data_IF_376190357502
#
_entry.id   IF_376190357502
#
_cell.length_a   1.000
_cell.length_b   1.000
_cell.length_c   1.000
_cell.angle_alpha   90.00
_cell.angle_beta   90.00
_cell.angle_gamma   90.00
#
_symmetry.space_group_name_H-M   'P 1'
#
loop_
_entity.id
_entity.type
_entity.pdbx_description
1 polymer ?
#
# COMPACT_ATOMS: atom_id res chain seq x y z
N UNK A 1 -10.32 -2.97 39.28
CA UNK A 1 -11.16 -3.22 38.70
C UNK A 1 -11.40 -2.99 37.53
N UNK A 2 -10.55 -3.11 36.16
CA UNK A 2 -10.61 -2.22 35.36
C UNK A 2 -11.65 -2.43 34.05
N UNK A 3 -12.60 -1.48 33.97
CA UNK A 3 -13.25 -1.80 32.99
C UNK A 3 -12.39 -2.51 31.59
N UNK A 4 -13.38 -3.65 31.20
CA UNK A 4 -12.75 -3.97 30.09
C UNK A 4 -13.48 -3.79 28.67
N UNK A 5 -12.16 -2.56 28.22
CA UNK A 5 -12.89 -1.78 27.03
C UNK A 5 -13.05 -3.18 26.03
N UNK A 6 -14.63 -3.33 25.36
CA UNK A 6 -15.15 -4.25 24.38
C UNK A 6 -15.29 -3.11 23.15
N UNK A 7 -15.46 -2.07 22.69
CA UNK A 7 -15.87 -1.51 21.78
C UNK A 7 -14.46 -0.55 21.62
N UNK A 8 -14.22 0.36 20.51
CA UNK A 8 -13.45 1.35 20.31
C UNK A 8 -14.24 2.41 20.84
N UNK A 9 -13.58 3.54 21.31
CA UNK A 9 -13.45 4.88 21.42
C UNK A 9 -13.74 5.92 20.43
N UNK A 10 -15.27 6.29 20.56
CA UNK A 10 -15.79 7.16 19.19
C UNK A 10 -15.33 7.95 18.56
N UNK A 11 -14.33 8.55 19.50
CA UNK A 11 -13.01 9.57 18.62
C UNK A 11 -12.01 8.85 18.28
N UNK A 12 -11.99 7.21 18.31
CA UNK A 12 -10.55 6.59 17.57
C UNK A 12 -11.26 6.40 16.55
N UNK A 13 -12.42 5.71 16.36
CA UNK A 13 -13.21 5.50 15.40
C UNK A 13 -13.26 6.26 13.94
N UNK A 14 -13.50 7.92 14.47
CA UNK A 14 -13.55 9.00 13.92
C UNK A 14 -12.11 9.29 13.38
N UNK A 15 -10.98 9.17 13.90
CA UNK A 15 -9.93 9.03 13.29
C UNK A 15 -9.31 7.93 12.00
N UNK A 16 -9.93 6.73 12.85
CA UNK A 16 -9.69 5.50 11.43
C UNK A 16 -10.71 6.07 10.42
N UNK A 17 -11.66 6.28 11.08
CA UNK A 17 -12.80 6.68 9.37
C UNK A 17 -11.62 7.83 8.74
N UNK A 18 -11.33 9.17 8.98
CA UNK A 18 -10.81 10.25 8.57
C UNK A 18 -9.29 9.66 7.77
N UNK A 19 -8.78 8.47 8.44
CA UNK A 19 -7.48 7.75 7.80
C UNK A 19 -8.07 6.75 6.81
N UNK A 20 -9.06 6.81 6.26
CA UNK A 20 -9.66 5.62 5.71
C UNK A 20 -9.20 4.33 6.35
N UNK A 21 -9.80 4.14 7.71
CA UNK A 21 -9.23 2.66 8.08
C UNK A 21 -8.03 2.46 8.82
N UNK A 22 -6.90 3.38 8.76
CA UNK A 22 -5.13 3.50 9.25
C UNK A 22 -5.78 5.03 10.20
N UNK A 23 -4.95 4.58 11.44
CA UNK A 23 -4.74 5.75 12.20
C UNK A 23 -3.14 5.48 12.83
N UNK A 24 -2.41 6.65 12.04
CA UNK A 24 -1.02 6.65 12.69
C UNK A 24 -0.65 7.48 14.08
N UNK A 25 0.33 6.95 14.55
CA UNK A 25 0.86 7.91 15.62
C UNK A 25 0.67 8.90 15.78
N UNK A 26 0.69 10.18 14.40
CA UNK A 26 0.88 11.32 14.50
C UNK A 26 -0.48 12.17 14.06
N UNK A 27 -1.55 11.14 13.71
CA UNK A 27 -2.83 11.48 13.60
C UNK A 27 -3.39 11.79 14.84
N UNK A 28 -3.25 10.70 15.65
CA UNK A 28 -3.73 9.96 17.21
C UNK A 28 -3.39 11.30 17.73
N UNK A 29 -1.34 11.48 18.01
CA UNK A 29 -1.18 12.78 18.89
C UNK A 29 -1.88 14.21 18.06
N UNK A 30 -2.05 14.42 16.97
CA UNK A 30 -2.82 15.63 16.50
C UNK A 30 -3.78 15.91 17.16
N UNK A 31 -5.13 14.92 17.53
CA UNK A 31 -6.07 14.46 17.33
C UNK A 31 -6.17 14.61 19.35
N UNK A 32 -5.07 14.65 20.00
CA UNK A 32 -5.14 14.41 21.62
C UNK A 32 -4.84 13.14 22.37
N UNK A 33 -4.76 11.66 21.31
CA UNK A 33 -5.13 10.29 21.56
C UNK A 33 -3.70 10.11 21.97
N UNK A 34 -2.86 9.52 22.98
CA UNK A 34 -2.13 9.44 23.45
C UNK A 34 -1.08 8.12 23.07
N UNK A 35 -0.07 7.86 23.28
CA UNK A 35 0.70 6.47 22.59
C UNK A 35 0.08 5.49 24.03
N UNK A 36 0.30 5.91 24.92
CA UNK A 36 0.14 4.72 26.25
C UNK A 36 -1.77 4.11 26.15
N UNK A 37 -2.70 5.50 25.00
CA UNK A 37 -3.73 4.81 25.00
C UNK A 37 -4.09 3.83 23.86
N UNK A 38 -3.48 3.95 22.88
CA UNK A 38 -2.99 3.68 21.57
C UNK A 38 -2.49 2.03 22.19
N UNK A 39 -1.51 1.86 22.91
CA UNK A 39 -0.56 0.68 23.31
C UNK A 39 -2.14 0.13 24.25
N UNK A 40 -2.80 0.45 25.22
CA UNK A 40 -3.97 0.00 25.72
C UNK A 40 -5.35 -0.91 24.36
N UNK A 41 -5.55 0.05 23.92
CA UNK A 41 -6.40 -0.46 22.73
C UNK A 41 -5.85 -1.80 22.11
N UNK A 42 -4.82 -1.72 21.79
CA UNK A 42 -4.04 -2.79 21.42
C UNK A 42 -4.06 -4.01 22.25
N UNK A 43 -3.73 -4.13 23.50
CA UNK A 43 -3.68 -5.06 24.61
C UNK A 43 -5.33 -5.65 24.65
N UNK A 44 -5.85 -4.56 24.69
CA UNK A 44 -7.50 -5.04 24.89
C UNK A 44 -8.31 -5.16 23.36
N UNK A 45 -7.38 -5.76 22.64
CA UNK A 45 -7.59 -6.35 21.25
C UNK A 45 -8.62 -5.46 20.32
N UNK A 46 -8.51 -4.22 20.28
CA UNK A 46 -9.57 -3.00 19.91
C UNK A 46 -8.72 -2.68 18.53
N UNK A 47 -7.37 -2.63 18.57
CA UNK A 47 -6.96 -2.22 17.67
C UNK A 47 -5.71 -3.45 17.33
N UNK A 48 -5.30 -3.45 16.08
CA UNK A 48 -4.43 -4.16 15.43
C UNK A 48 -2.89 -3.25 14.64
N UNK A 49 -2.09 -3.61 15.10
CA UNK A 49 -0.95 -3.02 14.31
C UNK A 49 -0.48 -3.68 13.32
N UNK A 50 -0.47 -3.04 12.31
CA UNK A 50 -0.12 -3.09 10.71
C UNK A 50 1.15 -2.69 10.25
N UNK A 51 1.95 -1.73 10.71
CA UNK A 51 3.17 -1.29 10.81
C UNK A 51 3.54 -0.17 12.17
N UNK A 52 5.06 0.23 12.00
CA UNK A 52 5.31 0.80 13.17
C UNK A 52 4.95 1.98 13.43
N UNK A 53 3.98 2.18 14.21
CA UNK A 53 3.17 3.56 14.97
C UNK A 53 1.60 3.29 14.04
N UNK A 54 1.43 2.94 13.27
CA UNK A 54 0.38 2.27 13.01
C UNK A 54 -0.50 1.46 12.71
N UNK A 55 -1.68 1.43 12.85
CA UNK A 55 -3.09 0.71 13.19
C UNK A 55 -3.73 0.97 12.87
N UNK A 56 -5.18 -0.33 12.71
CA UNK A 56 -6.32 -0.50 12.11
C UNK A 56 -7.56 -1.03 13.03
N UNK A 57 -8.55 -0.48 13.16
CA UNK A 57 -9.49 -1.25 13.63
C UNK A 57 -9.48 -2.77 13.83
N UNK A 58 -9.29 -3.87 14.97
CA UNK A 58 -9.11 -5.14 14.93
C UNK A 58 -10.18 -5.72 13.98
N UNK A 59 -11.63 -5.32 14.14
CA UNK A 59 -13.16 -6.22 13.44
C UNK A 59 -12.89 -5.64 12.02
N UNK A 60 -12.71 -4.12 11.96
CA UNK A 60 -12.88 -4.27 10.52
C UNK A 60 -11.50 -4.77 9.39
N UNK A 61 -10.65 -4.93 10.49
CA UNK A 61 -9.40 -5.73 9.53
C UNK A 61 -9.77 -6.72 9.36
N UNK A 62 -9.98 -7.99 10.49
CA UNK A 62 -10.54 -9.18 10.69
C UNK A 62 -11.41 -9.52 9.67
N UNK A 63 -12.73 -8.68 9.32
CA UNK A 63 -13.55 -8.79 8.53
C UNK A 63 -13.32 -8.59 6.93
N UNK A 64 -12.44 -7.76 6.76
CA UNK A 64 -11.47 -7.43 5.71
C UNK A 64 -11.46 -8.51 4.44
N UNK A 65 -12.11 -8.44 3.47
CA UNK A 65 -10.79 -9.20 2.34
C UNK A 65 -9.94 -9.67 2.41
N UNK A 66 -9.14 -10.47 1.81
CA UNK A 66 -7.77 -10.83 2.34
C UNK A 66 -7.04 -9.58 1.31
N UNK A 67 -7.45 -9.07 0.27
CA UNK A 67 -6.64 -7.95 -0.83
C UNK A 67 -7.00 -6.60 -0.34
N UNK A 68 -8.65 -6.33 0.47
CA UNK A 68 -8.62 -5.36 1.42
C UNK A 68 -7.74 -5.17 2.26
N UNK A 69 -7.36 -5.95 3.68
CA UNK A 69 -6.73 -6.52 4.74
C UNK A 69 -4.71 -6.28 4.23
N UNK A 70 -5.09 -6.63 2.71
CA UNK A 70 -3.43 -6.18 2.13
C UNK A 70 -3.74 -4.62 1.93
N UNK A 71 -4.33 -4.09 1.42
CA UNK A 71 -4.65 -2.72 1.13
C UNK A 71 -3.52 -2.03 2.13
N UNK A 72 -4.47 -2.13 3.52
CA UNK A 72 -4.63 -1.52 4.93
C UNK A 72 -2.90 -1.87 5.12
N UNK A 73 -2.15 -2.99 5.29
CA UNK A 73 -1.47 -3.35 5.35
C UNK A 73 -0.52 -2.70 4.97
N UNK A 74 -0.53 -2.68 3.30
CA UNK A 74 0.07 -1.55 1.98
C UNK A 74 0.71 -0.24 2.35
N UNK A 75 -0.76 0.71 2.50
CA UNK A 75 -0.89 1.73 2.97
C UNK A 75 0.41 2.44 4.42
N UNK A 76 -0.52 1.48 5.13
CA UNK A 76 0.64 1.51 6.72
C UNK A 76 1.68 1.36 6.27
N UNK A 77 2.40 0.35 5.46
CA UNK A 77 3.58 0.45 5.45
C UNK A 77 4.83 1.81 4.53
N UNK A 78 3.99 2.04 3.58
CA UNK A 78 4.29 3.36 2.79
C UNK A 78 4.16 4.60 3.76
N UNK A 79 3.32 4.40 4.59
CA UNK A 79 2.96 5.68 6.06
C UNK A 79 4.73 5.53 6.74
N UNK A 80 4.86 4.83 7.04
CA UNK A 80 5.76 4.53 7.81
C UNK A 80 7.76 4.56 7.25
N UNK A 81 7.38 4.38 5.30
CA UNK A 81 8.96 3.92 4.89
C UNK A 81 8.64 6.11 5.13
N UNK A 82 8.16 7.15 4.59
CA UNK A 82 8.30 7.83 4.45
C UNK A 82 7.59 8.57 2.95
N UNK A 83 7.49 9.98 2.69
CA UNK A 83 7.38 10.54 1.65
C UNK A 83 7.70 10.15 0.14
N UNK A 84 8.98 9.82 0.48
CA UNK A 84 9.80 8.73 -0.79
C UNK A 84 9.60 7.70 -1.25
N UNK A 85 8.58 6.99 0.01
CA UNK A 85 8.35 5.69 -0.50
C UNK A 85 6.91 5.40 -1.61
N UNK A 86 6.52 4.69 -2.42
CA UNK A 86 5.60 4.15 -2.78
C UNK A 86 5.19 3.30 -3.04
N UNK A 87 3.79 2.41 -2.86
CA UNK A 87 3.20 1.23 -2.56
C UNK A 87 3.73 0.86 -4.34
N UNK A 88 4.11 -0.34 -4.59
CA UNK A 88 4.51 -0.66 -5.70
C UNK A 88 4.10 -2.35 -5.86
N UNK A 89 4.02 -3.21 -7.29
CA UNK A 89 3.34 -4.31 -7.58
C UNK A 89 2.09 -4.64 -7.06
N UNK A 90 1.68 -5.66 -6.60
CA UNK A 90 0.51 -5.65 -5.90
C UNK A 90 0.21 -4.95 -4.90
N UNK A 91 1.18 -4.56 -3.84
CA UNK A 91 0.81 -3.45 -3.07
C UNK A 91 0.29 -2.32 -3.23
N UNK A 92 0.25 -2.08 -4.63
CA UNK A 92 0.02 -0.67 -5.69
C UNK A 92 -1.54 -0.98 -5.94
N UNK A 93 -1.27 -2.49 -6.96
CA UNK A 93 -2.54 -2.96 -7.14
C UNK A 93 -3.98 -2.73 -6.16
N UNK A 94 -3.78 -3.30 -4.83
CA UNK A 94 -4.02 -3.30 -3.41
C UNK A 94 -4.82 -2.28 -3.41
N UNK A 95 -4.08 -1.15 -3.26
CA UNK A 95 -4.52 0.44 -3.03
C UNK A 95 -4.87 1.17 -3.86
N UNK A 96 -4.93 0.50 -5.33
CA UNK A 96 -5.83 1.28 -6.17
C UNK A 96 -7.36 0.61 -6.36
N UNK A 97 -7.00 -0.11 -5.93
CA UNK A 97 -8.20 -1.27 -5.73
C UNK A 97 -8.34 -1.81 -7.37
N UNK A 98 -7.47 -2.48 -8.25
CA UNK A 98 -7.65 -2.66 -9.50
C UNK A 98 -8.25 -4.26 -8.90
N UNK A 99 -8.22 -5.41 -10.15
CA UNK A 99 -8.69 -6.61 -10.60
C UNK A 99 -7.58 -7.09 -10.00
N UNK A 100 -7.81 -8.41 -9.36
CA UNK A 100 -7.06 -9.04 -8.86
C UNK A 100 -7.05 -10.45 -8.84
N UNK A 101 -6.13 -11.12 -9.05
CA UNK A 101 -6.11 -12.84 -8.91
C UNK A 101 -5.46 -13.69 -8.07
N UNK A 102 -6.24 -14.48 -7.07
CA UNK A 102 -5.54 -15.33 -6.01
C UNK A 102 -5.73 -14.73 -5.21
N UNK A 103 -4.64 -14.96 -4.17
CA UNK A 103 -4.31 -14.49 -3.21
C UNK A 103 -3.16 -13.13 -2.87
N UNK A 104 -3.14 -12.18 -2.22
CA UNK A 104 -2.33 -11.33 -2.09
C UNK A 104 -1.25 -12.17 -1.62
N UNK A 105 0.32 -10.91 -1.76
CA UNK A 105 1.32 -11.67 -1.38
C UNK A 105 1.53 -11.33 -0.11
N UNK A 106 2.68 -12.06 0.77
CA UNK A 106 2.23 -12.33 2.66
C UNK A 106 2.91 -10.47 2.85
N UNK A 107 4.00 -9.66 2.03
CA UNK A 107 3.93 -8.44 2.45
C UNK A 107 3.79 -7.39 1.59
N UNK A 108 3.79 -6.31 1.97
CA UNK A 108 3.69 -4.81 1.17
C UNK A 108 4.96 -4.92 0.42
N UNK A 109 5.15 -4.18 -0.61
CA UNK A 109 6.14 -3.85 -1.33
C UNK A 109 6.01 -2.29 -1.28
N UNK A 110 6.96 -1.39 -0.93
CA UNK A 110 7.05 0.07 -1.18
C UNK A 110 8.46 0.01 -2.28
N UNK A 111 8.41 1.00 -3.37
CA UNK A 111 9.98 1.43 -3.71
C UNK A 111 9.92 3.01 -3.60
N UNK A 112 11.73 3.22 -3.99
CA UNK A 112 12.29 4.64 -3.01
C UNK A 112 13.18 4.85 -4.77
N UNK A 113 13.16 6.36 -4.65
CA UNK A 113 14.27 6.66 -5.45
C UNK A 113 15.56 6.17 -4.97
N UNK A 114 16.75 6.17 -5.60
CA UNK A 114 17.85 5.08 -5.24
C UNK A 114 19.19 6.64 -4.55
N UNK A 115 19.74 5.93 -3.57
CA UNK A 115 19.96 6.54 -2.86
C UNK A 115 19.14 7.28 -1.05
N UNK A 116 17.22 7.28 -1.45
CA UNK A 116 16.36 7.80 -0.85
C UNK A 116 16.58 6.72 0.59
N UNK A 117 16.80 5.42 0.59
CA UNK A 117 16.87 4.27 1.30
C UNK A 117 16.88 3.36 1.04
N UNK A 118 17.61 2.35 1.81
CA UNK A 118 18.52 1.09 1.64
C UNK A 118 17.47 0.04 1.29
N UNK A 119 17.62 -0.53 0.14
CA UNK A 119 17.08 -1.79 0.04
C UNK A 119 17.20 -2.63 0.65
N UNK A 120 15.44 -3.48 1.11
CA UNK A 120 15.89 -4.55 1.76
C UNK A 120 14.84 -5.22 2.27
N UNK A 121 14.78 -6.38 2.95
CA UNK A 121 13.12 -7.38 3.50
C UNK A 121 13.00 -6.66 5.02
N UNK A 122 11.80 -6.37 5.25
CA UNK A 122 11.44 -5.77 6.81
C UNK A 122 10.40 -6.91 7.19
N UNK A 123 10.44 -6.61 8.45
CA UNK A 123 8.92 -6.85 9.13
C UNK A 123 8.18 -6.91 8.27
N UNK A 124 7.79 -5.71 8.77
CA UNK A 124 6.36 -5.24 8.03
C UNK A 124 6.45 -5.08 5.97
N UNK A 125 7.29 -5.32 5.36
CA UNK A 125 6.98 -5.23 3.99
C UNK A 125 8.55 -5.02 3.73
N UNK A 126 8.96 -4.64 2.34
CA UNK A 126 10.50 -4.96 1.20
C UNK A 126 10.23 -3.87 0.53
N UNK A 127 11.63 -3.38 0.70
CA UNK A 127 11.75 -1.91 -0.01
C UNK A 127 12.62 -2.15 -1.02
N UNK A 128 12.38 -1.19 -2.48
CA UNK A 128 13.07 -1.66 -3.24
C UNK A 128 13.43 -0.33 -3.84
N UNK A 129 14.83 0.22 -4.07
CA UNK A 129 15.31 1.23 -4.40
C UNK A 129 15.58 1.25 -6.04
N UNK A 130 14.45 1.84 -6.75
CA UNK A 130 14.38 1.77 -8.58
C UNK A 130 14.17 3.31 -9.23
N UNK A 131 14.71 3.51 -10.33
CA UNK A 131 14.58 4.76 -10.92
C UNK A 131 12.99 4.77 -10.95
N UNK A 132 12.56 6.29 -10.03
CA UNK A 132 11.30 6.30 -9.91
C UNK A 132 10.82 8.21 -10.34
N UNK A 133 10.88 8.30 -11.62
CA UNK A 133 10.18 9.78 -12.33
C UNK A 133 9.61 10.10 -11.94
N UNK A 134 9.38 11.28 -11.71
CA UNK A 134 7.79 11.93 -11.32
C UNK A 134 6.66 11.78 -11.81
N UNK A 135 6.97 11.48 -12.88
CA UNK A 135 5.64 11.16 -13.75
C UNK A 135 5.03 9.66 -13.92
N UNK A 136 5.56 9.09 -13.00
CA UNK A 136 5.36 7.47 -12.57
C UNK A 136 4.84 7.38 -11.09
N UNK A 137 4.72 8.50 -10.37
CA UNK A 137 4.63 8.51 -9.27
C UNK A 137 2.67 8.92 -9.10
N UNK A 138 1.63 8.85 -8.26
CA UNK A 138 0.75 9.45 -8.05
C UNK A 138 0.47 9.15 -6.47
N UNK A 139 -0.55 9.62 -6.10
CA UNK A 139 -1.59 9.30 -4.72
C UNK A 139 -2.83 8.71 -5.03
N UNK A 140 -3.39 7.44 -4.31
CA UNK A 140 -4.33 7.45 -4.07
C UNK A 140 -5.03 6.95 -2.87
N UNK A 141 -5.98 7.49 -1.90
CA UNK A 141 -6.47 7.47 -0.43
C UNK A 141 -5.23 7.93 0.63
N UNK A 142 -4.43 9.18 -0.01
CA UNK A 142 -3.12 9.21 0.71
C UNK A 142 -2.11 9.03 0.63
N UNK A 143 -2.35 7.72 -0.17
CA UNK A 143 -1.22 6.95 -0.22
C UNK A 143 -0.53 6.85 -1.64
N UNK A 144 1.07 7.10 -1.30
CA UNK A 144 1.91 7.49 -2.86
C UNK A 144 2.27 6.26 -3.34
N UNK A 145 1.69 6.24 -4.56
CA UNK A 145 1.78 4.91 -4.94
C UNK A 145 2.16 4.88 -7.04
N UNK A 146 2.30 4.39 -7.67
CA UNK A 146 2.54 4.50 -9.15
C UNK A 146 1.29 4.50 -9.63
N UNK A 147 1.51 5.33 -11.16
CA UNK A 147 0.54 5.27 -12.24
C UNK A 147 -0.07 4.21 -12.87
N UNK A 148 -1.25 3.94 -13.43
CA UNK A 148 -1.85 2.62 -14.15
C UNK A 148 -0.69 1.74 -15.37
N UNK A 149 -0.17 2.65 -15.85
CA UNK A 149 1.18 2.08 -16.88
C UNK A 149 1.99 1.93 -16.25
N UNK A 150 2.59 2.58 -15.26
CA UNK A 150 3.88 2.05 -14.77
C UNK A 150 3.66 0.56 -13.91
N UNK A 151 2.37 0.46 -13.31
CA UNK A 151 2.09 -0.77 -12.59
C UNK A 151 1.70 -1.94 -13.53
N UNK A 152 1.21 -2.16 -14.60
CA UNK A 152 1.01 -3.05 -15.94
C UNK A 152 2.57 -3.22 -16.22
N UNK A 153 3.42 -2.38 -16.80
CA UNK A 153 4.80 -2.94 -17.19
C UNK A 153 5.49 -3.38 -15.85
N UNK A 154 5.51 -2.95 -15.06
CA UNK A 154 6.35 -3.67 -13.11
C UNK A 154 5.58 -5.07 -13.11
N UNK A 155 3.87 -5.42 -13.44
CA UNK A 155 3.90 -6.54 -13.32
C UNK A 155 3.22 -7.56 -14.55
N UNK A 156 3.57 -6.88 -15.54
CA UNK A 156 3.67 -7.69 -16.99
C UNK A 156 5.47 -8.62 -17.10
N UNK A 157 6.13 -7.74 -16.61
CA UNK A 157 7.49 -8.25 -16.20
C UNK A 157 7.73 -9.00 -15.49
N UNK A 158 7.37 -8.92 -14.09
CA UNK A 158 7.80 -9.96 -13.15
C UNK A 158 6.78 -10.99 -12.91
N UNK A 159 5.15 -10.81 -13.03
CA UNK A 159 4.33 -11.90 -12.97
C UNK A 159 4.28 -12.69 -14.09
N UNK A 160 3.03 -13.91 -13.79
CA UNK A 160 2.64 -14.49 -14.60
C UNK A 160 1.73 -13.53 -15.93
N UNK A 161 1.78 -14.20 -17.00
CA UNK A 161 0.93 -13.37 -18.62
C UNK A 161 -0.22 -12.95 -17.99
N UNK A 162 -1.06 -14.25 -17.46
CA UNK A 162 -2.09 -13.96 -17.44
C UNK A 162 -3.01 -12.67 -16.24
N UNK A 163 -2.34 -12.65 -15.18
CA UNK A 163 -2.34 -11.49 -14.12
C UNK A 163 -1.21 -10.56 -15.05
N UNK A 164 -0.75 -10.22 -15.54
CA UNK A 164 -0.35 -8.96 -16.56
C UNK A 164 -1.71 -8.17 -17.24
N UNK A 165 -1.92 -9.59 -18.37
CA UNK A 165 -3.05 -9.08 -19.19
C UNK A 165 -4.55 -8.34 -18.28
N UNK A 166 -4.93 -9.42 -17.57
CA UNK A 166 -5.86 -9.11 -16.69
C UNK A 166 -5.68 -7.40 -16.54
N UNK A 167 -4.99 -7.03 -15.63
CA UNK A 167 -4.66 -5.76 -15.51
C UNK A 167 -4.61 -4.82 -16.55
N UNK A 168 -3.75 -5.19 -17.16
CA UNK A 168 -3.78 -4.25 -18.76
C UNK A 168 -4.95 -3.79 -19.21
N UNK A 169 -6.29 -5.17 -19.51
CA UNK A 169 -7.01 -4.67 -20.13
C UNK A 169 -8.08 -3.71 -19.04
N UNK A 170 -7.97 -4.12 -17.83
CA UNK A 170 -8.49 -3.17 -16.62
C UNK A 170 -8.15 -1.73 -16.76
N UNK A 171 -7.35 -1.49 -17.10
CA UNK A 171 -6.49 -0.15 -16.96
C UNK A 171 -6.83 0.92 -17.96
N UNK A 172 -6.65 -0.13 -19.36
CA UNK A 172 -6.77 0.37 -20.59
C UNK A 172 -8.16 0.90 -20.57
N UNK A 173 -9.30 0.13 -20.12
CA UNK A 173 -10.44 0.17 -20.29
C UNK A 173 -11.22 1.50 -19.51
N UNK A 174 -10.41 1.61 -18.55
CA UNK A 174 -10.28 2.51 -17.22
C UNK A 174 -10.04 4.27 -17.96
N UNK A 175 -9.06 4.37 -19.20
CA UNK A 175 -8.32 5.05 -19.91
C UNK A 175 -7.10 5.62 -19.71
N UNK A 176 -6.46 4.32 -18.83
CA UNK A 176 -5.04 4.15 -19.19
C UNK A 176 -4.90 4.97 -21.08
N UNK A 177 -3.74 5.66 -21.48
CA UNK A 177 -3.38 5.51 -22.92
C UNK A 177 -2.24 4.46 -23.33
N UNK A 178 -2.03 4.13 -24.35
CA UNK A 178 -1.46 2.91 -24.88
C UNK A 178 -0.13 3.60 -25.21
N UNK A 179 0.09 4.96 -25.18
CA UNK A 179 0.96 6.00 -25.41
C UNK A 179 1.89 6.33 -23.86
N UNK A 180 1.59 6.32 -22.60
CA UNK A 180 1.54 6.26 -21.34
C UNK A 180 2.12 4.74 -20.94
N UNK A 181 2.25 3.85 -21.93
CA UNK A 181 2.79 2.43 -21.24
C UNK A 181 3.87 2.38 -22.18
N UNK A 182 3.98 2.67 -23.31
CA UNK A 182 4.64 2.65 -23.99
C UNK A 182 6.29 4.08 -23.86
N UNK A 183 5.58 4.80 -23.36
CA UNK A 183 6.67 5.67 -22.38
C UNK A 183 7.73 4.90 -21.01
N UNK A 184 6.28 4.49 -20.68
CA UNK A 184 6.93 3.52 -19.75
C UNK A 184 7.76 2.53 -19.80
N UNK A 185 7.86 1.55 -20.96
CA UNK A 185 8.51 0.69 -21.64
C UNK A 185 9.51 1.17 -22.31
N UNK A 186 9.79 2.46 -22.61
CA UNK A 186 10.84 2.41 -22.98
C UNK A 186 12.13 3.10 -22.01
N UNK A 187 11.19 3.59 -20.80
CA UNK A 187 12.07 4.38 -19.88
C UNK A 187 12.49 3.23 -19.12
N UNK A 188 11.96 1.32 -19.18
CA UNK A 188 12.50 0.39 -18.49
C UNK A 188 13.35 -0.30 -19.38
N UNK A 189 13.60 0.04 -20.69
CA UNK A 189 14.27 -1.14 -21.68
C UNK A 189 15.15 -2.00 -21.59
N UNK A 190 15.93 -1.09 -20.47
CA UNK A 190 17.09 -2.05 -19.97
C UNK A 190 16.83 -2.91 -18.16
N UNK A 191 15.61 -3.00 -17.83
CA UNK A 191 14.81 -3.91 -16.66
C UNK A 191 14.90 -5.14 -17.15
N UNK A 192 15.66 -6.05 -16.29
CA UNK A 192 15.27 -7.51 -16.18
C UNK A 192 13.13 -7.49 -16.86
N UNK A 193 13.86 -8.73 -17.69
CA UNK A 193 11.95 -8.63 -18.05
C UNK A 193 10.94 -8.14 -18.54
N UNK A 194 11.34 -6.97 -19.37
CA UNK A 194 11.00 -5.78 -19.87
C UNK A 194 10.47 -6.73 -21.70
N UNK A 195 11.10 -7.59 -22.08
CA UNK A 195 10.89 -7.85 -23.22
C UNK A 195 9.53 -8.86 -23.18
N UNK A 196 8.56 -9.59 -21.92
CA UNK A 196 7.89 -10.25 -21.83
C UNK A 196 7.02 -9.06 -21.81
N UNK A 197 7.15 -7.82 -21.17
CA UNK A 197 6.18 -6.85 -21.13
C UNK A 197 5.84 -5.87 -22.27
N UNK A 198 6.51 -6.19 -23.31
CA UNK A 198 6.03 -5.62 -24.84
C UNK A 198 5.20 -5.89 -25.66
#
# INVERSE_FOLDING_TARGET
MTAHLSRLPGDVEELLALGGGLLTVGSAQAAGVTRPRLQRLVRADLLVQLAYGTYAGREDYENASPWQAFALRSRAFAAVCGPEAHAAGWSAVAVRELPTVGRPPEKPVVVVPPGSRADGNYAFGDIRAVALPPEHRTVVDGCPTLTDARLVVDLTRTEDREQGLVLADAVLAAGTMMDDLRDVLEMQRRWPGVAEAS
#
